data_IF_099026353156
#
_entry.id   IF_099026353156
#
_cell.length_a   1.000
_cell.length_b   1.000
_cell.length_c   1.000
_cell.angle_alpha   90.00
_cell.angle_beta   90.00
_cell.angle_gamma   90.00
#
_symmetry.space_group_name_H-M   'P 1'
#
loop_
_entity.id
_entity.type
_entity.pdbx_description
1 polymer ?
#
# COMPACT_ATOMS: atom_id res chain seq x y z
N UNK A 1 15.51 -10.17 -3.12
CA UNK A 1 15.74 -9.50 -1.73
C UNK A 1 15.06 -10.29 -0.53
N UNK A 2 15.91 -10.50 0.31
CA UNK A 2 15.37 -11.47 1.32
C UNK A 2 14.26 -10.60 1.92
N UNK A 3 12.49 -11.37 1.79
CA UNK A 3 11.55 -11.30 2.53
C UNK A 3 11.57 -11.47 3.74
N UNK A 4 11.31 -9.94 4.22
CA UNK A 4 12.10 -10.56 5.93
C UNK A 4 10.20 -10.22 6.69
N UNK A 5 9.52 -10.72 6.83
CA UNK A 5 7.89 -10.44 7.00
C UNK A 5 7.81 -9.62 9.21
N UNK A 6 8.39 -10.07 9.22
CA UNK A 6 9.12 -9.41 11.28
C UNK A 6 9.48 -7.50 10.69
N UNK A 7 9.70 -7.19 9.40
CA UNK A 7 9.58 -6.07 8.71
C UNK A 7 8.73 -5.01 8.65
N UNK A 8 7.60 -5.69 8.27
CA UNK A 8 6.29 -5.49 7.35
C UNK A 8 5.23 -4.60 8.54
N UNK A 9 5.72 -4.59 9.38
CA UNK A 9 5.38 -3.14 10.83
C UNK A 9 5.26 -1.80 9.97
N UNK A 10 4.41 -1.16 9.92
CA UNK A 10 4.97 0.10 9.51
C UNK A 10 3.47 0.89 10.75
N UNK A 11 3.91 2.50 10.56
CA UNK A 11 3.34 3.52 11.39
C UNK A 11 2.18 4.07 10.55
N UNK A 12 0.98 4.64 10.89
CA UNK A 12 0.21 5.37 10.24
C UNK A 12 0.68 6.72 10.39
N UNK A 13 0.97 7.56 8.93
CA UNK A 13 1.61 8.72 9.13
C UNK A 13 -0.06 9.77 8.93
N UNK A 14 0.25 11.16 9.13
CA UNK A 14 -0.66 11.51 8.40
C UNK A 14 0.36 12.77 7.95
N UNK A 15 0.14 13.57 6.98
CA UNK A 15 0.46 14.66 5.95
C UNK A 15 -0.05 15.96 6.85
N UNK A 16 0.69 16.86 7.53
CA UNK A 16 0.57 17.96 7.86
C UNK A 16 -0.03 19.22 7.10
N UNK A 17 0.34 19.01 5.91
CA UNK A 17 -0.37 20.23 5.14
C UNK A 17 -1.97 19.46 4.12
N UNK A 18 -1.76 18.37 3.82
CA UNK A 18 -3.72 17.91 3.79
C UNK A 18 -4.25 17.21 4.44
N UNK A 19 -3.70 16.78 5.71
CA UNK A 19 -4.54 16.18 6.44
C UNK A 19 -4.86 14.39 6.05
N UNK A 20 -3.58 14.07 4.99
CA UNK A 20 -3.92 12.83 4.57
C UNK A 20 -3.54 11.87 5.08
N UNK A 21 -3.86 10.81 5.58
CA UNK A 21 -3.22 9.21 6.20
C UNK A 21 -2.33 8.21 5.33
N UNK A 22 -1.95 7.86 5.15
CA UNK A 22 -0.28 7.00 4.43
C UNK A 22 -0.32 6.23 4.94
N UNK A 23 0.72 5.24 4.62
CA UNK A 23 1.22 4.13 5.50
C UNK A 23 2.10 3.81 4.16
N UNK A 24 3.91 3.51 4.19
CA UNK A 24 4.82 3.35 3.86
C UNK A 24 4.45 1.59 3.42
N UNK A 25 4.13 1.35 1.88
CA UNK A 25 4.41 0.12 1.60
C UNK A 25 5.93 -0.02 1.64
N UNK A 26 6.43 -1.11 1.74
CA UNK A 26 7.83 -1.93 1.63
C UNK A 26 7.89 -2.17 -0.12
N UNK A 27 8.82 -1.81 -0.34
CA UNK A 27 9.18 -2.07 -2.00
C UNK A 27 9.19 -3.10 -2.86
N UNK A 28 9.55 -4.50 -1.76
CA UNK A 28 9.50 -5.24 -1.90
C UNK A 28 8.21 -5.86 -2.83
N UNK A 29 6.80 -5.19 -1.69
CA UNK A 29 5.60 -6.00 -1.88
C UNK A 29 4.95 -4.72 -3.33
N UNK A 30 5.84 -4.01 -3.65
CA UNK A 30 5.30 -3.16 -4.94
C UNK A 30 6.06 -3.90 -5.97
N UNK A 31 7.35 -4.19 -6.13
CA UNK A 31 7.36 -5.10 -6.80
C UNK A 31 7.09 -6.42 -7.34
N UNK A 32 6.53 -7.11 -6.18
CA UNK A 32 5.88 -8.29 -6.82
C UNK A 32 4.57 -8.45 -7.08
N UNK A 33 3.97 -7.38 -6.80
CA UNK A 33 2.62 -7.11 -7.45
C UNK A 33 2.69 -6.25 -9.00
N UNK A 34 4.15 -5.95 -9.26
CA UNK A 34 4.13 -5.12 -10.78
C UNK A 34 3.60 -3.37 -10.64
N UNK A 35 3.35 -3.01 -9.37
CA UNK A 35 3.23 -1.69 -9.01
C UNK A 35 4.40 -0.83 -9.02
N UNK A 36 3.90 0.05 -10.08
CA UNK A 36 4.89 1.60 -10.31
C UNK A 36 4.36 3.19 -10.14
N UNK A 37 5.12 4.10 -9.95
CA UNK A 37 4.27 5.02 -10.40
C UNK A 37 3.17 5.64 -11.21
N UNK A 38 1.97 5.91 -11.05
CA UNK A 38 0.83 5.95 -11.99
C UNK A 38 -0.06 4.90 -11.57
N UNK A 39 0.43 3.78 -11.26
CA UNK A 39 -0.54 2.42 -11.01
C UNK A 39 -1.55 2.93 -9.99
N UNK A 40 -2.58 2.96 -11.36
CA UNK A 40 -4.31 2.97 -10.43
C UNK A 40 -4.85 1.81 -9.69
N UNK A 41 -4.80 2.38 -8.41
CA UNK A 41 -5.09 0.84 -7.00
C UNK A 41 -6.52 1.27 -6.26
N UNK A 42 -7.42 0.26 -6.22
CA UNK A 42 -8.79 0.82 -5.79
C UNK A 42 -8.27 -0.15 -3.86
N UNK A 43 -8.66 1.13 -3.00
CA UNK A 43 -8.51 0.70 -1.73
C UNK A 43 -10.16 0.12 -1.29
N UNK A 44 -9.84 -0.52 -0.38
CA UNK A 44 -11.50 -0.95 -0.07
C UNK A 44 -11.00 -1.26 1.51
N UNK A 45 -12.16 -1.28 2.54
CA UNK A 45 -12.44 -1.95 3.78
C UNK A 45 -12.90 -3.11 3.48
N UNK A 46 -12.72 -4.31 4.04
CA UNK A 46 -13.01 -5.31 4.24
C UNK A 46 -12.94 -6.13 5.58
N UNK A 47 -14.14 -5.93 6.64
CA UNK A 47 -14.08 -6.10 7.88
C UNK A 47 -13.39 -5.14 8.61
N UNK A 48 -11.89 -5.80 9.05
CA UNK A 48 -11.26 -4.74 9.75
C UNK A 48 -9.47 -4.93 9.04
N UNK A 49 -9.79 -5.22 7.89
CA UNK A 49 -8.69 -5.24 6.92
C UNK A 49 -8.96 -3.92 5.91
N UNK A 50 -7.73 -3.33 5.71
CA UNK A 50 -7.46 -2.30 4.18
C UNK A 50 -6.88 -3.34 3.21
N UNK A 51 -7.92 -3.57 1.93
CA UNK A 51 -7.67 -4.52 0.67
C UNK A 51 -7.04 -3.23 -0.25
N UNK A 52 -6.32 -3.53 -0.68
CA UNK A 52 -5.84 -2.47 -1.62
C UNK A 52 -5.40 -3.78 -3.39
N UNK A 53 -5.95 -3.47 -4.22
CA UNK A 53 -6.18 -4.05 -5.62
C UNK A 53 -6.00 -3.00 -6.21
N UNK A 54 -4.94 -3.61 -7.73
CA UNK A 54 -4.87 -3.02 -8.99
C UNK A 54 -6.57 -2.62 -9.52
N UNK A 55 -6.81 -1.47 -9.93
CA UNK A 55 -7.57 -1.14 -10.85
C UNK A 55 -7.32 -2.07 -12.66
N UNK A 56 -8.09 -2.82 -12.54
CA UNK A 56 -8.35 -3.80 -13.83
C UNK A 56 -9.20 -3.08 -14.68
N UNK A 57 -8.78 -2.72 -16.00
CA UNK A 57 -9.96 -1.87 -16.88
C UNK A 57 -10.57 -3.39 -17.69
N UNK A 58 -11.67 -3.39 -17.06
CA UNK A 58 -12.78 -4.30 -18.07
C UNK A 58 -13.07 -3.88 -19.69
#
# INVERSE_FOLDING_TARGET
MKKNPEKNFTVVEVDPITGDYFVKIPEWMMTELGWYEDTEVKVILEGNEIVITERKYE
#
